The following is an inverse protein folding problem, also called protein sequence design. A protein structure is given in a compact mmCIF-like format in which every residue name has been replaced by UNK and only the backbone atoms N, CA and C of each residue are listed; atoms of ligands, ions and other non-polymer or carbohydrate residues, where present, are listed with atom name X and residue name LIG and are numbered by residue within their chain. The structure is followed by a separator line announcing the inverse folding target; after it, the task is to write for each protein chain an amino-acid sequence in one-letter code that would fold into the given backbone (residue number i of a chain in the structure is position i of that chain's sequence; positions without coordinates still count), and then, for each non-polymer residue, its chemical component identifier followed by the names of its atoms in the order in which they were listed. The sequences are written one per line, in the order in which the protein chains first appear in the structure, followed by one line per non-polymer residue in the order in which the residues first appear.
data_IF_691513004161
#
_entry.id   IF_691513004161
#
_cell.length_a   1.000
_cell.length_b   1.000
_cell.length_c   1.000
_cell.angle_alpha   90.00
_cell.angle_beta   90.00
_cell.angle_gamma   90.00
#
_symmetry.space_group_name_H-M   'P 1'
#
loop_
_entity.id
_entity.type
_entity.pdbx_description
1 polymer ?
#
# COMPACT_ATOMS: atom_id res chain seq x y z
N UNK A 1 -52.63 -47.57 -32.95
CA UNK A 1 -51.68 -47.73 -34.06
C UNK A 1 -50.39 -48.38 -32.80
N UNK A 2 -50.25 -49.82 -33.88
CA UNK A 2 -49.36 -50.31 -33.07
C UNK A 2 -48.14 -49.74 -33.36
N UNK A 3 -46.95 -49.49 -32.18
CA UNK A 3 -45.63 -49.49 -32.44
C UNK A 3 -44.75 -50.29 -33.43
N UNK A 4 -43.74 -49.74 -34.43
CA UNK A 4 -42.88 -50.30 -35.85
C UNK A 4 -42.28 -51.12 -33.96
N UNK A 5 -41.32 -52.29 -34.98
CA UNK A 5 -40.02 -53.17 -33.85
C UNK A 5 -39.19 -52.00 -34.12
N UNK A 6 -38.54 -51.03 -34.68
CA UNK A 6 -38.06 -50.06 -34.66
C UNK A 6 -38.13 -49.42 -33.52
N UNK A 7 -39.37 -48.63 -33.27
CA UNK A 7 -39.56 -47.93 -32.12
C UNK A 7 -39.77 -48.84 -30.66
N UNK A 8 -40.09 -49.92 -31.05
CA UNK A 8 -39.96 -50.77 -29.37
C UNK A 8 -38.46 -51.00 -29.55
N UNK A 9 -37.31 -51.26 -30.27
CA UNK A 9 -36.19 -51.68 -29.76
C UNK A 9 -36.11 -49.85 -29.62
N UNK A 10 -35.80 -49.14 -29.81
CA UNK A 10 -35.48 -47.73 -29.71
C UNK A 10 -35.49 -47.46 -27.91
N UNK A 11 -37.06 -47.75 -27.78
CA UNK A 11 -37.35 -47.92 -26.11
C UNK A 11 -36.83 -48.58 -25.59
N UNK A 12 -36.16 -50.10 -25.95
CA UNK A 12 -35.90 -50.89 -24.85
C UNK A 12 -34.19 -50.73 -24.81
N UNK A 13 -33.46 -49.65 -25.43
CA UNK A 13 -32.56 -49.35 -25.22
C UNK A 13 -32.27 -47.79 -24.24
N UNK A 14 -33.22 -47.47 -23.56
CA UNK A 14 -32.99 -46.27 -23.14
C UNK A 14 -32.65 -47.15 -21.62
N UNK A 15 -31.21 -47.35 -21.51
CA UNK A 15 -30.77 -48.29 -20.39
C UNK A 15 -31.24 -46.40 -19.90
N UNK A 16 -31.73 -46.55 -18.84
CA UNK A 16 -31.58 -45.48 -17.72
C UNK A 16 -30.20 -45.48 -16.97
N UNK A 17 -29.57 -44.38 -17.59
CA UNK A 17 -27.74 -44.10 -17.03
C UNK A 17 -28.21 -43.88 -16.08
N UNK A 18 -28.34 -45.14 -14.62
CA UNK A 18 -28.35 -45.22 -13.55
C UNK A 18 -27.20 -44.23 -12.47
N UNK A 19 -25.97 -43.37 -13.50
CA UNK A 19 -25.10 -42.96 -13.19
C UNK A 19 -25.65 -41.54 -12.60
N UNK A 20 -26.35 -40.98 -13.20
CA UNK A 20 -26.94 -39.40 -12.97
C UNK A 20 -28.26 -39.57 -12.01
N UNK A 21 -27.77 -39.01 -10.82
CA UNK A 21 -28.68 -38.77 -9.81
C UNK A 21 -28.82 -37.18 -9.72
N UNK A 22 -30.11 -36.87 -10.46
CA UNK A 22 -30.43 -35.16 -10.10
C UNK A 22 -30.77 -34.88 -8.72
N UNK A 23 -30.42 -35.37 -7.58
CA UNK A 23 -30.64 -35.03 -6.54
C UNK A 23 -29.15 -34.85 -5.77
N UNK A 24 -27.91 -35.54 -6.45
CA UNK A 24 -26.89 -35.05 -5.90
C UNK A 24 -26.70 -33.29 -6.45
N UNK A 25 -25.86 -32.69 -5.40
CA UNK A 25 -25.72 -31.52 -5.81
C UNK A 25 -24.58 -31.33 -6.67
N UNK A 26 -24.63 -30.39 -7.96
CA UNK A 26 -23.56 -30.50 -8.94
C UNK A 26 -22.16 -29.66 -7.59
N UNK A 27 -20.60 -30.02 -8.91
CA UNK A 27 -19.76 -29.87 -7.88
C UNK A 27 -19.82 -27.81 -8.05
N UNK A 28 -19.78 -27.66 -6.59
CA UNK A 28 -19.83 -25.93 -6.39
C UNK A 28 -18.18 -25.78 -7.05
N UNK A 29 -18.76 -24.54 -8.13
CA UNK A 29 -17.36 -23.82 -8.48
C UNK A 29 -16.63 -23.28 -7.48
N UNK A 30 -15.23 -22.90 -7.32
CA UNK A 30 -14.79 -22.65 -6.44
C UNK A 30 -15.25 -21.01 -6.37
N UNK A 31 -14.80 -20.52 -5.15
CA UNK A 31 -15.35 -18.99 -5.18
C UNK A 31 -13.94 -18.45 -5.29
N UNK A 32 -13.90 -17.32 -5.84
CA UNK A 32 -12.78 -16.45 -6.08
C UNK A 32 -12.57 -15.37 -5.54
N UNK A 33 -11.65 -15.04 -4.66
CA UNK A 33 -11.52 -14.08 -3.75
C UNK A 33 -10.42 -12.59 -4.43
N UNK A 34 -10.34 -12.20 -3.89
CA UNK A 34 -9.65 -10.67 -4.29
C UNK A 34 -7.74 -11.11 -4.06
N UNK A 35 -6.65 -10.33 -4.90
CA UNK A 35 -5.49 -10.66 -4.62
C UNK A 35 -5.16 -10.06 -3.64
N UNK A 36 -3.99 -10.66 -2.90
CA UNK A 36 -3.61 -10.04 -1.21
C UNK A 36 -3.51 -8.42 -1.21
N UNK A 37 -2.68 -7.91 -2.45
CA UNK A 37 -2.66 -6.69 -3.04
C UNK A 37 -3.81 -5.84 -2.26
N UNK A 38 -4.83 -5.98 -2.97
CA UNK A 38 -6.56 -5.53 -3.20
C UNK A 38 -7.00 -5.60 -1.90
N UNK A 39 -6.86 -6.95 -1.20
CA UNK A 39 -7.54 -7.20 0.09
C UNK A 39 -6.49 -5.86 1.65
N UNK A 40 -5.21 -6.14 1.08
CA UNK A 40 -4.67 -4.92 2.11
C UNK A 40 -4.90 -3.77 1.57
N UNK A 41 -5.52 -3.12 0.18
CA UNK A 41 -5.63 -1.75 0.03
C UNK A 41 -6.94 -1.78 0.62
N UNK A 42 -7.87 -2.31 0.16
CA UNK A 42 -9.35 -2.08 1.31
C UNK A 42 -9.29 -2.20 3.11
N UNK A 43 -8.41 -2.80 3.50
CA UNK A 43 -7.87 -2.90 4.73
C UNK A 43 -7.44 -1.43 5.16
N UNK A 44 -6.58 -1.24 4.45
CA UNK A 44 -5.58 -0.11 4.79
C UNK A 44 -6.74 1.53 4.59
N UNK A 45 -7.53 1.45 3.86
CA UNK A 45 -8.84 2.27 3.40
C UNK A 45 -9.63 2.33 4.54
N UNK A 46 -9.96 1.30 4.90
CA UNK A 46 -11.03 1.47 6.18
C UNK A 46 -10.49 1.68 7.48
N UNK A 47 -9.16 1.55 7.90
CA UNK A 47 -8.30 2.03 8.79
C UNK A 47 -8.35 3.37 9.05
N UNK A 48 -7.74 4.22 7.94
CA UNK A 48 -7.90 5.18 7.61
C UNK A 48 -9.08 6.49 7.50
N UNK A 49 -10.09 5.47 7.06
CA UNK A 49 -11.63 5.73 6.82
C UNK A 49 -12.32 6.38 8.71
N UNK A 50 -11.75 4.95 9.17
CA UNK A 50 -11.91 5.14 10.94
C UNK A 50 -11.71 6.58 11.53
N UNK A 51 -10.60 7.15 10.75
CA UNK A 51 -9.59 8.70 11.24
C UNK A 51 -10.32 9.74 10.05
N UNK A 52 -11.30 9.46 9.67
CA UNK A 52 -11.76 10.86 8.62
C UNK A 52 -11.30 11.07 7.72
N UNK A 53 -9.93 10.22 7.16
CA UNK A 53 -9.12 10.20 5.78
C UNK A 53 -10.19 10.05 5.08
N UNK A 54 -10.28 10.65 3.27
CA UNK A 54 -10.61 10.14 2.55
C UNK A 54 -9.58 9.76 1.17
N UNK A 55 -10.39 8.38 0.85
CA UNK A 55 -9.27 7.90 0.07
C UNK A 55 -9.65 9.06 -1.42
N UNK A 56 -8.06 9.11 -1.89
CA UNK A 56 -7.74 9.99 -3.96
C UNK A 56 -7.30 8.73 -3.89
N UNK A 57 -6.92 9.50 -5.78
CA UNK A 57 -6.09 8.62 -6.41
C UNK A 57 -5.76 10.04 -7.43
N UNK A 58 -4.31 10.09 -8.02
CA UNK A 58 -4.00 10.77 -8.56
C UNK A 58 -3.07 10.07 -9.79
N UNK A 59 -2.68 11.20 -11.10
CA UNK A 59 -1.93 10.39 -12.18
C UNK A 59 -0.65 9.31 -11.56
N UNK A 60 -0.22 8.52 -12.61
CA UNK A 60 1.19 7.85 -12.31
C UNK A 60 2.30 8.60 -13.11
N UNK A 61 1.62 9.29 -14.07
CA UNK A 61 3.10 9.82 -15.18
C UNK A 61 2.30 11.35 -14.97
N UNK A 62 2.99 12.39 -14.24
CA UNK A 62 3.37 13.07 -13.71
C UNK A 62 4.58 14.54 -14.18
N UNK A 63 4.12 15.68 -14.02
CA UNK A 63 4.96 16.13 -14.25
C UNK A 63 6.20 16.13 -13.11
N UNK A 64 7.40 17.05 -13.40
CA UNK A 64 8.37 17.31 -12.65
C UNK A 64 8.13 18.24 -11.20
N UNK A 65 7.12 19.17 -11.48
CA UNK A 65 6.94 20.01 -10.44
C UNK A 65 5.90 19.52 -9.70
N UNK A 66 5.32 18.47 -9.85
CA UNK A 66 4.43 18.34 -8.99
C UNK A 66 5.15 16.56 -8.09
N UNK A 67 6.04 16.25 -8.90
CA UNK A 67 6.48 15.37 -8.39
C UNK A 67 7.97 15.39 -7.29
N UNK A 68 8.74 16.26 -7.79
CA UNK A 68 9.95 16.94 -7.24
C UNK A 68 10.19 18.87 -7.26
N UNK A 69 9.54 19.83 -7.53
CA UNK A 69 9.93 20.16 -7.54
C UNK A 69 9.12 21.71 -6.58
N UNK A 70 8.03 20.88 -6.73
CA UNK A 70 6.95 21.53 -5.80
C UNK A 70 6.89 20.86 -4.13
N UNK A 71 7.24 19.74 -4.13
CA UNK A 71 7.79 19.34 -2.84
C UNK A 71 9.40 19.32 -2.65
N UNK A 72 9.75 20.48 -2.55
CA UNK A 72 10.88 21.36 -2.11
C UNK A 72 12.26 20.36 -2.70
N UNK A 73 12.26 19.42 -3.49
CA UNK A 73 13.38 18.18 -3.93
C UNK A 73 13.55 19.35 -5.24
N UNK A 74 15.24 19.94 -5.02
CA UNK A 74 16.22 20.50 -6.08
C UNK A 74 16.63 19.77 -6.66
N UNK A 75 16.76 20.06 -8.01
CA UNK A 75 17.37 19.57 -9.28
C UNK A 75 18.39 18.97 -9.53
N UNK A 76 19.33 18.85 -8.80
CA UNK A 76 20.30 18.49 -8.32
C UNK A 76 20.53 17.13 -7.18
N UNK A 77 19.37 17.11 -6.92
CA UNK A 77 18.81 15.88 -6.16
C UNK A 77 19.51 14.54 -6.67
N UNK A 78 20.02 13.34 -5.36
CA UNK A 78 19.91 12.12 -6.55
C UNK A 78 19.12 11.48 -6.76
N UNK A 79 17.69 11.47 -6.15
CA UNK A 79 16.61 10.71 -6.15
C UNK A 79 16.02 11.45 -7.70
N UNK A 80 16.03 12.52 -8.46
CA UNK A 80 15.97 12.82 -9.43
C UNK A 80 17.03 12.53 -10.93
N UNK A 81 18.14 11.72 -10.63
CA UNK A 81 18.99 10.99 -11.81
C UNK A 81 17.97 9.93 -12.68
N UNK A 82 18.31 10.02 -13.65
CA UNK A 82 17.79 9.30 -14.54
C UNK A 82 18.06 7.48 -14.38
N UNK A 83 19.18 7.02 -13.13
CA UNK A 83 19.15 5.83 -13.06
C UNK A 83 18.11 5.46 -11.82
N UNK A 84 17.66 6.76 -11.04
CA UNK A 84 16.91 6.17 -9.99
C UNK A 84 14.93 6.42 -10.49
N UNK A 85 14.80 7.57 -11.84
CA UNK A 85 13.69 8.09 -11.82
C UNK A 85 13.06 7.58 -13.63
N UNK A 86 12.21 6.77 -13.77
CA UNK A 86 11.61 6.77 -14.95
C UNK A 86 11.07 8.07 -15.58
N UNK A 87 12.21 9.13 -16.67
CA UNK A 87 11.53 9.88 -17.43
C UNK A 87 10.95 9.59 -18.85
N UNK A 88 10.15 10.00 -19.03
CA UNK A 88 9.37 10.02 -20.29
C UNK A 88 9.62 10.91 -21.63
N UNK A 89 9.64 12.28 -21.11
CA UNK A 89 10.15 13.81 -21.67
C UNK A 89 10.44 14.02 -20.79
N UNK A 90 11.42 15.11 -20.93
CA UNK A 90 12.61 16.58 -20.26
C UNK A 90 11.69 16.41 -18.68
N UNK A 91 10.16 17.17 -18.51
CA UNK A 91 9.53 17.33 -17.66
C UNK A 91 8.61 15.81 -17.10
N UNK A 92 8.63 15.09 -17.96
CA UNK A 92 7.45 14.25 -17.52
C UNK A 92 7.72 12.84 -17.07
N UNK A 93 7.40 12.63 -15.76
CA UNK A 93 8.33 10.95 -14.84
C UNK A 93 6.97 10.30 -15.11
N UNK A 94 7.36 9.32 -15.12
CA UNK A 94 6.67 8.12 -13.87
C UNK A 94 6.74 8.27 -12.64
N UNK A 95 5.62 8.77 -11.49
CA UNK A 95 6.00 8.99 -9.90
C UNK A 95 6.83 7.87 -9.06
N UNK A 96 7.87 7.97 -8.74
CA UNK A 96 8.65 6.96 -7.74
C UNK A 96 7.93 6.96 -6.16
N UNK A 97 7.17 8.14 -6.16
CA UNK A 97 6.21 7.99 -4.56
C UNK A 97 4.63 8.81 -5.08
N UNK A 98 4.03 8.97 -4.04
CA UNK A 98 2.33 9.27 -4.01
C UNK A 98 2.48 10.20 -3.48
N UNK A 99 3.45 11.74 -3.08
CA UNK A 99 3.55 12.53 -2.61
C UNK A 99 3.28 13.79 -3.63
N UNK A 100 2.82 13.49 -4.92
CA UNK A 100 2.40 14.13 -5.84
C UNK A 100 1.24 14.93 -5.70
N UNK A 101 0.61 13.34 -4.95
CA UNK A 101 -1.20 13.97 -4.41
C UNK A 101 -1.15 14.94 -3.57
N UNK A 102 -0.21 15.47 -2.89
CA UNK A 102 -0.23 16.25 -1.43
C UNK A 102 -0.27 17.66 -2.79
N UNK A 103 0.43 18.53 -3.28
CA UNK A 103 -0.08 19.24 -3.81
C UNK A 103 -1.09 19.54 -4.74
N UNK A 104 -1.47 18.51 -5.05
CA UNK A 104 -2.78 18.67 -6.16
C UNK A 104 -4.06 18.86 -5.17
N UNK A 105 -3.81 17.52 -4.48
CA UNK A 105 -5.27 17.99 -3.04
C UNK A 105 -5.07 19.21 -2.44
N UNK A 106 -3.96 19.84 -2.00
CA UNK A 106 -3.71 21.64 -1.87
C UNK A 106 -4.61 22.05 -2.59
N UNK A 107 -4.04 22.23 -4.03
CA UNK A 107 -4.72 22.95 -4.46
C UNK A 107 -6.25 23.09 -4.86
N UNK A 108 -6.80 21.67 -5.01
CA UNK A 108 -8.24 21.63 -5.10
C UNK A 108 -8.63 22.07 -3.92
N UNK A 109 -8.61 21.64 -3.10
CA UNK A 109 -9.14 22.31 -1.33
C UNK A 109 -8.97 23.55 -0.98
N UNK A 110 -7.64 24.20 -1.42
CA UNK A 110 -7.52 25.20 -0.67
C UNK A 110 -7.81 25.36 0.18
N UNK A 111 -8.53 25.23 1.24
CA UNK A 111 -8.31 25.51 2.91
C UNK A 111 -8.49 24.52 3.87
N UNK A 112 -7.97 24.29 4.45
CA UNK A 112 -7.97 23.39 5.61
C UNK A 112 -9.56 23.34 6.20
N UNK A 113 -9.62 21.81 6.71
CA UNK A 113 -9.12 20.48 7.19
C UNK A 113 -8.69 19.74 5.73
N UNK A 114 -7.74 19.36 5.79
CA UNK A 114 -7.69 18.30 4.69
C UNK A 114 -6.75 17.23 4.78
N UNK A 115 -7.35 15.80 5.24
CA UNK A 115 -7.56 14.64 5.56
C UNK A 115 -7.38 13.58 4.30
N UNK A 116 -6.46 13.18 3.54
CA UNK A 116 -6.59 12.49 2.35
C UNK A 116 -5.34 11.05 2.46
N UNK A 117 -6.23 9.80 2.17
CA UNK A 117 -5.23 9.14 1.47
C UNK A 117 -4.86 8.71 0.61
N UNK A 118 -3.83 8.54 -0.03
CA UNK A 118 -3.25 8.54 -1.43
C UNK A 118 -3.18 7.12 -1.72
N UNK A 119 -3.21 6.02 -2.49
CA UNK A 119 -3.25 5.01 -2.66
C UNK A 119 -2.97 4.33 -3.94
N UNK A 120 -1.65 4.25 -4.76
CA UNK A 120 -1.41 4.27 -6.40
C UNK A 120 -0.16 3.77 -6.25
N UNK A 121 0.15 3.18 -7.88
CA UNK A 121 1.07 2.78 -8.17
C UNK A 121 2.73 3.38 -8.40
N UNK A 122 3.72 3.06 -7.85
CA UNK A 122 4.81 3.82 -7.86
C UNK A 122 5.58 3.01 -8.42
N UNK A 123 6.94 3.75 -9.21
CA UNK A 123 8.16 3.10 -10.30
C UNK A 123 9.42 3.70 -9.81
N UNK A 124 10.49 2.61 -9.77
CA UNK A 124 11.51 2.86 -9.54
C UNK A 124 12.39 1.84 -10.17
N UNK A 125 13.86 2.51 -10.48
CA UNK A 125 14.40 2.05 -11.52
C UNK A 125 15.85 1.00 -11.18
N UNK A 126 14.81 0.57 -10.07
CA UNK A 126 15.57 -0.73 -9.16
C UNK A 126 14.94 -1.92 -9.26
N UNK A 127 15.71 -2.91 -9.13
CA UNK A 127 15.39 -4.49 -9.73
C UNK A 127 16.36 -5.39 -8.36
N UNK A 128 15.77 -5.93 -7.33
CA UNK A 128 16.91 -6.55 -6.88
C UNK A 128 15.14 -7.75 -6.07
N UNK A 129 15.96 -8.49 -4.67
CA UNK A 129 15.04 -9.41 -4.39
C UNK A 129 13.75 -9.01 -3.33
N UNK A 130 14.10 -7.70 -2.88
CA UNK A 130 13.28 -6.53 -2.31
C UNK A 130 13.12 -5.09 -3.00
N UNK A 131 13.09 -5.02 -3.81
CA UNK A 131 12.40 -4.27 -5.31
C UNK A 131 12.14 -4.34 -6.34
N UNK A 132 10.93 -3.96 -6.74
CA UNK A 132 10.46 -4.13 -7.88
C UNK A 132 9.94 -2.37 -8.65
N UNK A 133 10.40 -2.79 -9.89
CA UNK A 133 10.52 -1.91 -10.61
C UNK A 133 8.98 -1.22 -11.05
N UNK A 134 7.98 -1.76 -10.08
CA UNK A 134 6.65 -1.05 -9.72
C UNK A 134 5.89 -1.49 -8.81
N UNK A 135 5.49 -1.20 -7.19
CA UNK A 135 5.31 -1.22 -6.27
C UNK A 135 3.85 -0.68 -6.04
N UNK A 136 3.15 -0.89 -5.44
CA UNK A 136 2.29 0.31 -4.39
C UNK A 136 2.51 0.67 -3.13
N UNK A 137 2.51 2.16 -3.36
CA UNK A 137 2.14 3.08 -1.60
C UNK A 137 1.09 3.75 -1.27
N UNK A 138 0.91 3.59 -0.18
CA UNK A 138 -0.32 4.37 0.71
C UNK A 138 0.58 5.64 0.97
N UNK A 139 0.02 7.00 0.99
CA UNK A 139 0.31 7.58 1.46
C UNK A 139 -0.81 8.49 2.29
N UNK A 140 -1.05 9.04 3.44
CA UNK A 140 -1.87 9.54 4.11
C UNK A 140 -1.08 11.07 4.72
N UNK A 141 -1.99 12.38 4.30
CA UNK A 141 -1.96 14.18 4.11
C UNK A 141 -2.80 14.07 5.66
N UNK A 142 -2.38 15.08 6.60
CA UNK A 142 -3.26 15.90 7.15
C UNK A 142 -2.93 16.80 7.61
N UNK A 143 -3.19 18.14 6.67
CA UNK A 143 -2.96 19.83 7.40
C UNK A 143 -4.21 20.21 8.01
N UNK A 144 -4.09 20.89 8.88
CA UNK A 144 -5.20 21.66 9.65
C UNK A 144 -4.38 22.84 10.60
N UNK A 145 -5.36 23.54 11.51
CA UNK A 145 -4.56 24.30 12.56
C UNK A 145 -4.15 23.54 13.69
N UNK A 146 -3.18 24.23 14.12
CA UNK A 146 -2.47 23.63 15.58
C UNK A 146 -1.78 21.85 15.47
N UNK A 147 -1.47 21.22 14.33
CA UNK A 147 -1.17 19.89 14.11
C UNK A 147 0.09 19.79 14.37
N UNK A 148 0.83 19.05 14.85
CA UNK A 148 1.85 18.47 15.80
C UNK A 148 2.54 17.23 15.75
N UNK A 149 3.40 17.14 15.66
CA UNK A 149 3.97 15.38 16.00
C UNK A 149 3.41 14.71 16.76
N UNK A 150 2.59 14.66 17.87
CA UNK A 150 2.00 13.85 18.58
C UNK A 150 0.98 13.24 17.94
N UNK A 151 -0.19 14.22 16.84
CA UNK A 151 -0.95 13.95 16.43
C UNK A 151 -0.49 12.64 15.29
N UNK A 152 1.08 12.96 14.15
CA UNK A 152 1.61 12.10 13.93
C UNK A 152 1.92 10.53 14.55
N UNK A 153 1.86 10.64 15.73
CA UNK A 153 2.20 9.57 16.28
C UNK A 153 1.19 8.50 17.06
N UNK A 154 0.28 9.32 17.40
CA UNK A 154 -1.34 8.64 17.56
C UNK A 154 -1.56 8.10 16.22
N UNK A 155 -1.26 8.37 14.85
CA UNK A 155 -1.84 8.17 13.57
C UNK A 155 -1.03 6.75 13.40
N UNK A 156 0.08 7.20 13.46
CA UNK A 156 0.64 5.79 13.12
C UNK A 156 1.16 4.87 13.98
N UNK A 157 0.43 5.03 15.53
CA UNK A 157 -0.10 4.08 16.40
C UNK A 157 -0.84 2.97 15.85
N UNK A 158 -1.48 3.90 15.72
CA UNK A 158 -3.20 3.24 15.54
C UNK A 158 -3.41 2.80 14.12
N UNK A 159 -2.76 2.76 13.62
CA UNK A 159 -2.50 2.06 12.42
C UNK A 159 -1.72 1.09 12.35
N UNK A 160 -0.86 0.80 12.98
CA UNK A 160 -0.28 -0.15 13.80
C UNK A 160 -0.75 -1.39 14.49
N UNK A 161 -1.71 -0.82 15.47
CA UNK A 161 -2.20 -1.61 15.97
C UNK A 161 -3.47 -2.00 15.61
N UNK A 162 -4.21 -1.30 14.55
CA UNK A 162 -5.45 -1.69 13.94
C UNK A 162 -4.71 -2.78 12.41
N UNK A 163 -3.70 -2.58 11.93
CA UNK A 163 -3.59 -3.17 10.92
C UNK A 163 -2.65 -4.61 11.29
N UNK A 164 -1.88 -4.39 12.21
CA UNK A 164 -0.57 -5.61 12.67
C UNK A 164 -1.27 -6.20 14.39
N UNK A 165 -2.20 -5.65 14.82
CA UNK A 165 -2.45 -6.28 16.27
C UNK A 165 -1.88 -5.12 16.95
N UNK A 166 -2.87 -5.18 18.81
CA UNK A 166 -2.89 -4.46 19.80
C UNK A 166 -1.70 -4.38 20.07
N UNK A 167 -0.81 -5.04 20.54
CA UNK A 167 0.46 -5.25 21.12
C UNK A 167 1.72 -4.49 19.94
N UNK A 168 1.74 -4.17 18.53
CA UNK A 168 2.55 -3.67 18.14
C UNK A 168 2.56 -1.58 18.53
N UNK A 169 3.21 -1.47 18.55
CA UNK A 169 4.20 -0.29 18.76
C UNK A 169 5.26 0.29 18.15
N UNK A 170 5.21 1.67 17.23
CA UNK A 170 6.23 2.48 16.74
C UNK A 170 7.09 3.11 17.19
N UNK A 171 8.04 3.80 16.87
CA UNK A 171 8.86 4.52 16.78
C UNK A 171 9.24 5.60 15.94
N UNK A 172 9.67 6.50 16.08
CA UNK A 172 9.83 7.73 15.15
C UNK A 172 11.22 7.55 15.16
N UNK A 173 12.77 7.31 14.34
CA UNK A 173 13.67 7.76 14.33
C UNK A 173 14.03 8.86 13.37
N UNK A 174 14.71 9.95 13.84
CA UNK A 174 15.43 10.81 13.06
C UNK A 174 15.70 10.47 11.53
N UNK A 175 15.33 11.77 10.15
CA UNK A 175 15.64 10.81 9.13
C UNK A 175 16.09 12.70 8.33
N UNK A 176 16.69 12.38 7.46
CA UNK A 176 15.95 14.07 6.67
C UNK A 176 15.03 13.43 5.06
N UNK A 177 13.79 14.08 5.03
CA UNK A 177 13.53 14.17 3.55
C UNK A 177 13.08 16.07 3.33
N UNK A 178 13.44 16.41 1.88
CA UNK A 178 13.38 17.62 1.58
C UNK A 178 11.75 17.88 1.57
N UNK A 179 10.96 17.51 1.80
CA UNK A 179 9.52 17.70 1.52
C UNK A 179 8.83 17.98 3.09
N UNK A 180 9.68 17.67 3.83
CA UNK A 180 9.12 17.23 5.39
C UNK A 180 10.44 17.57 6.33
N UNK A 181 9.77 18.47 7.52
CA UNK A 181 10.51 19.41 8.67
C UNK A 181 9.57 19.36 10.16
N UNK A 182 10.18 18.35 11.27
CA UNK A 182 11.31 17.19 10.80
C UNK A 182 10.42 16.01 10.23
N UNK A 183 11.67 15.41 9.80
CA UNK A 183 11.51 14.14 9.61
C UNK A 183 12.03 13.01 9.75
N UNK A 184 11.35 11.82 9.75
CA UNK A 184 11.07 10.68 10.84
C UNK A 184 11.54 9.32 9.80
N UNK A 185 12.08 8.06 9.56
CA UNK A 185 11.50 6.88 9.45
C UNK A 185 10.92 6.13 10.45
N UNK A 186 9.37 5.60 10.36
CA UNK A 186 8.58 4.85 11.28
C UNK A 186 8.62 3.50 10.95
N UNK A 187 9.29 3.40 12.13
CA UNK A 187 9.84 1.27 12.51
C UNK A 187 8.85 1.04 13.38
N UNK A 188 8.68 -0.28 13.44
CA UNK A 188 7.27 -1.24 13.98
C UNK A 188 8.12 -1.81 14.64
N UNK A 189 7.74 -2.56 16.08
CA UNK A 189 7.89 -3.39 16.76
C UNK A 189 7.63 -4.34 16.23
N UNK A 190 8.88 -5.84 16.17
CA UNK A 190 9.37 -6.64 15.44
C UNK A 190 8.04 -8.08 15.75
N UNK A 191 7.15 -8.39 14.77
CA UNK A 191 6.06 -9.91 15.95
C UNK A 191 7.10 -10.76 16.04
N UNK A 192 8.20 -11.09 15.28
CA UNK A 192 8.45 -12.50 15.36
C UNK A 192 9.20 -12.75 16.57
N UNK A 193 10.02 -11.39 17.27
CA UNK A 193 10.61 -11.43 18.55
C UNK A 193 9.59 -10.36 19.50
N UNK A 194 8.88 -10.12 19.02
CA UNK A 194 8.04 -9.18 20.08
C UNK A 194 8.78 -8.02 20.90
N UNK A 195 9.73 -7.33 19.51
CA UNK A 195 10.21 -6.29 20.03
C UNK A 195 11.54 -6.38 20.61
N UNK A 196 11.79 -7.72 21.05
CA UNK A 196 13.36 -7.96 21.84
C UNK A 196 14.94 -7.89 20.82
N UNK A 197 14.24 -7.95 19.72
CA UNK A 197 15.44 -8.16 18.89
C UNK A 197 16.54 -9.96 19.04
N UNK A 198 15.76 -10.68 19.42
CA UNK A 198 16.49 -11.83 19.90
C UNK A 198 15.21 -12.95 20.58
N UNK A 199 15.72 -14.24 20.27
CA UNK A 199 14.86 -15.41 20.02
C UNK A 199 15.89 -16.42 20.82
N UNK A 200 15.69 -17.33 21.93
CA UNK A 200 16.14 -18.06 23.01
C UNK A 200 17.70 -17.56 22.79
N UNK A 201 17.93 -16.49 22.91
CA UNK A 201 19.23 -15.78 23.40
C UNK A 201 20.34 -15.46 21.90
N UNK A 202 19.86 -15.38 20.89
CA UNK A 202 20.15 -15.52 20.00
C UNK A 202 19.47 -14.07 19.03
N UNK A 203 19.99 -13.39 18.18
CA UNK A 203 19.72 -12.35 17.59
C UNK A 203 18.47 -12.89 16.34
N UNK A 204 17.17 -12.31 16.19
CA UNK A 204 16.11 -12.27 15.53
C UNK A 204 16.67 -12.27 14.07
N UNK A 205 16.26 -13.47 13.12
CA UNK A 205 16.33 -13.39 12.17
C UNK A 205 15.71 -12.75 11.06
N UNK A 206 14.56 -12.06 11.68
CA UNK A 206 13.84 -11.25 10.51
C UNK A 206 14.21 -9.75 10.63
N UNK A 207 14.30 -9.31 12.36
CA UNK A 207 14.13 -7.94 12.57
C UNK A 207 16.16 -7.48 13.36
N UNK A 208 16.53 -8.57 13.43
CA UNK A 208 17.74 -8.19 14.33
C UNK A 208 17.72 -7.19 15.24
N UNK A 209 17.05 -5.98 15.22
CA UNK A 209 17.48 -5.54 16.30
C UNK A 209 15.97 -5.23 17.04
N UNK A 210 14.88 -5.90 16.95
CA UNK A 210 13.21 -5.84 17.44
C UNK A 210 12.40 -4.78 16.35
N UNK A 211 13.25 -4.36 15.69
CA UNK A 211 12.46 -2.96 14.92
C UNK A 211 12.40 -3.51 13.43
N UNK A 212 11.43 -2.72 12.64
CA UNK A 212 10.96 -3.25 11.45
C UNK A 212 10.79 -2.22 10.66
N UNK A 213 11.45 -1.30 9.42
CA UNK A 213 11.11 0.09 8.74
C UNK A 213 9.88 -0.32 8.25
N UNK A 214 8.51 0.39 8.47
CA UNK A 214 7.76 0.97 7.38
C UNK A 214 7.82 1.80 6.45
N UNK A 215 8.36 2.93 7.12
CA UNK A 215 8.75 3.90 5.93
C UNK A 215 8.83 5.24 6.35
N UNK A 216 9.32 6.36 5.36
CA UNK A 216 8.98 7.76 5.92
C UNK A 216 8.03 7.78 6.35
N UNK A 217 8.32 9.51 7.13
CA UNK A 217 7.11 10.23 7.57
C UNK A 217 8.12 11.79 8.41
N UNK A 218 7.13 12.40 8.47
CA UNK A 218 6.77 13.77 9.01
C UNK A 218 6.03 14.82 8.97
N UNK A 219 6.83 16.48 9.45
CA UNK A 219 5.89 17.63 9.18
C UNK A 219 5.82 17.67 8.30
N UNK A 220 4.42 18.03 7.15
CA UNK A 220 5.28 18.78 5.82
C UNK A 220 5.47 20.15 6.07
N UNK A 221 6.96 20.21 5.27
CA UNK A 221 7.75 21.66 5.46
C UNK A 221 6.58 22.33 4.41
N UNK A 222 7.45 23.83 5.53
CA UNK A 222 6.67 25.00 4.89
C UNK A 222 6.66 25.45 3.54
N UNK A 223 7.53 25.16 2.80
CA UNK A 223 7.60 25.74 1.83
C UNK A 223 6.76 24.95 0.61
N UNK A 224 6.28 23.59 1.10
CA UNK A 224 5.61 22.92 0.47
C UNK A 224 4.46 22.73 0.95
N UNK A 225 3.67 23.80 1.89
CA UNK A 225 2.06 24.18 1.95
C UNK A 225 2.19 25.69 0.83
N UNK A 226 3.46 26.11 0.71
CA UNK A 226 3.27 27.68 0.27
C UNK A 226 2.84 27.37 -1.06
N UNK A 227 3.90 26.64 -1.51
CA UNK A 227 4.10 25.88 -2.96
C UNK A 227 2.35 25.10 -3.45
N UNK A 228 1.59 24.58 -2.47
CA UNK A 228 0.32 24.09 -2.15
C UNK A 228 -0.61 25.08 -2.17
N UNK A 229 -0.35 25.84 -2.08
CA UNK A 229 -1.20 27.39 -1.36
C UNK A 229 -1.67 27.63 -0.45
N UNK A 230 -1.26 26.58 0.67
CA UNK A 230 -1.77 26.85 2.01
C UNK A 230 -0.83 27.95 2.97
N UNK A 231 -1.42 29.00 3.75
CA UNK A 231 -0.29 29.49 4.59
C UNK A 231 -0.41 29.22 5.72
N UNK A 232 1.68 28.91 5.82
CA UNK A 232 2.09 27.79 7.00
C UNK A 232 2.46 28.55 8.20
N UNK A 233 1.79 30.13 8.09
CA UNK A 233 1.62 30.78 9.31
C UNK A 233 -0.23 30.60 10.37
N UNK A 234 -0.70 29.57 9.53
CA UNK A 234 -1.92 29.46 9.80
C UNK A 234 -1.96 28.02 9.80
N UNK A 235 -1.29 26.77 9.25
CA UNK A 235 -1.70 25.56 9.14
C UNK A 235 -0.36 25.20 9.06
N UNK A 236 -0.53 23.71 9.70
CA UNK A 236 1.07 22.51 9.63
C UNK A 236 -0.05 21.72 9.32
N UNK A 237 1.12 20.82 9.21
CA UNK A 237 0.46 19.25 8.89
C UNK A 237 1.47 18.36 8.60
N UNK A 238 1.01 16.91 8.51
CA UNK A 238 1.93 15.66 8.45
C UNK A 238 1.70 14.74 7.13
N UNK A 239 2.43 14.39 7.13
CA UNK A 239 2.60 13.02 6.05
C UNK A 239 3.40 11.80 6.23
N UNK A 240 2.78 10.23 5.63
CA UNK A 240 3.32 9.37 5.67
C UNK A 240 3.51 8.89 4.71
N UNK A 241 4.66 7.82 3.77
CA UNK A 241 4.44 7.32 3.18
C UNK A 241 4.58 5.56 2.93
N UNK A 242 4.37 4.27 3.13
CA UNK A 242 4.43 2.84 3.15
C UNK A 242 4.06 2.75 2.04
N UNK A 243 5.24 1.01 1.62
CA UNK A 243 4.50 0.13 0.76
C UNK A 243 3.49 -1.03 1.49
N UNK A 244 2.54 -1.07 0.01
CA UNK A 244 1.44 -2.01 0.34
C UNK A 244 1.83 -3.27 0.36
N UNK A 245 2.95 -3.62 -0.21
CA UNK A 245 3.59 -5.07 -0.47
C UNK A 245 4.68 -5.69 0.58
N UNK A 246 5.20 -3.92 1.08
CA UNK A 246 5.59 -4.43 2.66
C UNK A 246 4.56 -4.67 3.67
N UNK A 247 4.09 -3.92 3.91
CA UNK A 247 2.85 -4.45 5.08
C UNK A 247 2.25 -5.77 4.98
N UNK A 248 1.88 -5.88 3.38
CA UNK A 248 1.18 -7.01 3.42
C UNK A 248 2.49 -8.27 3.87
N UNK A 249 3.25 -8.14 3.25
CA UNK A 249 4.53 -9.70 3.55
C UNK A 249 4.81 -9.45 4.95
N UNK A 250 4.51 -8.43 5.54
CA UNK A 250 4.57 -8.13 7.23
C UNK A 250 3.89 -8.64 7.91
N UNK A 251 2.47 -8.33 7.91
CA UNK A 251 1.52 -8.91 7.91
C UNK A 251 1.27 -10.70 8.32
N UNK A 252 1.38 -11.20 6.64
CA UNK A 252 1.32 -12.44 6.78
C UNK A 252 2.79 -13.30 6.81
N UNK A 253 4.16 -12.93 7.09
CA UNK A 253 4.85 -13.55 7.54
C UNK A 253 5.77 -13.77 6.19
N UNK A 254 5.59 -13.22 5.32
CA UNK A 254 6.24 -13.66 3.81
C UNK A 254 7.73 -12.96 3.73
N UNK A 255 8.22 -13.88 3.79
CA UNK A 255 9.97 -14.20 4.21
C UNK A 255 10.50 -13.46 2.45
N UNK A 256 10.06 -14.21 1.76
CA UNK A 256 10.28 -14.46 0.29
C UNK A 256 10.51 -13.40 -0.43
N UNK A 257 10.88 -13.02 -1.91
CA UNK A 257 10.58 -12.50 -2.84
C UNK A 257 9.47 -11.33 -3.18
N UNK A 258 9.44 -10.17 -3.19
CA UNK A 258 8.28 -9.37 -3.14
C UNK A 258 7.94 -9.52 -4.56
N UNK A 259 8.55 -10.04 -5.37
CA UNK A 259 8.12 -10.46 -6.85
C UNK A 259 6.48 -11.94 -6.82
N UNK A 260 7.21 -12.58 -5.89
CA UNK A 260 6.07 -13.67 -5.56
C UNK A 260 4.76 -13.43 -5.08
N UNK A 261 4.25 -12.14 -4.73
CA UNK A 261 2.99 -11.12 -4.65
C UNK A 261 2.43 -11.19 -6.10
N UNK A 262 3.37 -10.77 -7.25
CA UNK A 262 2.77 -10.81 -8.54
C UNK A 262 2.77 -12.19 -9.02
N UNK A 263 3.66 -13.07 -8.91
CA UNK A 263 3.44 -14.49 -9.20
C UNK A 263 1.68 -14.99 -9.84
N UNK A 264 1.96 -15.75 -11.01
CA UNK A 264 0.84 -16.17 -11.54
C UNK A 264 0.65 -17.79 -10.87
N UNK A 265 1.42 -18.54 -10.01
CA UNK A 265 0.97 -19.45 -9.65
C UNK A 265 0.00 -19.60 -8.60
N UNK A 266 -1.47 -20.25 -9.13
CA UNK A 266 -2.42 -19.76 -8.40
C UNK A 266 -2.32 -20.57 -6.88
N UNK A 267 -1.48 -21.87 -6.27
CA UNK A 267 -1.51 -21.92 -5.41
C UNK A 267 -0.65 -21.75 -4.26
N UNK A 268 0.05 -19.99 -4.81
CA UNK A 268 0.61 -19.00 -4.12
C UNK A 268 -0.42 -18.37 -3.78
N UNK A 269 -1.23 -17.84 -4.69
CA UNK A 269 -2.36 -16.81 -4.20
C UNK A 269 -3.61 -17.61 -3.66
N UNK A 270 -3.75 -18.25 -3.78
CA UNK A 270 -5.27 -19.04 -2.91
C UNK A 270 -5.30 -19.18 -1.51
N UNK A 271 -3.83 -18.71 -1.11
CA UNK A 271 -3.30 -19.45 0.52
C UNK A 271 -4.13 -17.73 1.28
N UNK A 272 -4.68 -16.68 0.58
CA UNK A 272 -5.00 -15.48 0.76
C UNK A 272 -6.30 -15.00 0.83
#
# INVERSE_FOLDING_TARGET
KKLSLSEKKLLQNKKEDSSFDPTIPGITPPEGHYHIISQTIEEVEQIFKALGFIRRRYPEVETDWYYAEGLNIPKDHPARDDQETFYLKDDVVLTAHTSNGQLREMEKIKTPPIKMINIGKTYRRQASYTHAPMFHQFEGLLIDQDINITHLIGVTNFFAQSYFGPERITRLRPHHFQFTEPSFEVDISCNHCKGTGTINGKPCRICKSGWLELGGAGMVHPQVLKNGGIDPNKYSGFAFGWGIERIAMMKHNLTNNLRDLYSTDINFLSQF
#
